data_IF_450633313302
#
_entry.id   IF_450633313302
#
_cell.length_a   1.000
_cell.length_b   1.000
_cell.length_c   1.000
_cell.angle_alpha   90.00
_cell.angle_beta   90.00
_cell.angle_gamma   90.00
#
_symmetry.space_group_name_H-M   'P 1'
#
loop_
_entity.id
_entity.type
_entity.pdbx_description
1 polymer ?
#
# COMPACT_ATOMS: atom_id res chain seq x y z
N UNK A 1 13.41 11.55 -5.04
CA UNK A 1 13.88 12.78 -5.14
C UNK A 1 14.78 13.99 -4.24
N UNK A 2 13.49 14.30 -3.55
CA UNK A 2 12.88 15.52 -2.73
C UNK A 2 14.10 15.74 -1.71
N UNK A 3 15.19 14.98 -1.46
CA UNK A 3 16.18 15.12 -0.10
C UNK A 3 17.26 15.43 -1.22
N UNK A 4 17.97 14.58 -2.07
CA UNK A 4 18.90 14.76 -3.37
C UNK A 4 18.89 16.59 -3.58
N UNK A 5 17.55 16.49 -3.71
CA UNK A 5 17.76 18.50 -4.92
C UNK A 5 17.45 19.24 -3.18
N UNK A 6 16.65 19.36 -2.28
CA UNK A 6 16.77 20.08 -1.27
C UNK A 6 18.37 19.86 -0.76
N UNK A 7 19.38 19.21 -1.17
CA UNK A 7 20.63 19.37 -0.76
C UNK A 7 21.54 19.78 -1.88
N UNK A 8 21.17 19.67 -3.36
CA UNK A 8 21.71 20.49 -4.16
C UNK A 8 21.60 21.95 -4.16
N UNK A 9 19.97 22.50 -3.89
CA UNK A 9 19.98 23.70 -3.34
C UNK A 9 20.88 24.19 -2.56
N UNK A 10 21.21 23.55 -1.66
CA UNK A 10 21.94 24.12 -0.36
C UNK A 10 23.42 24.19 -0.77
N UNK A 11 23.74 24.18 -1.97
CA UNK A 11 24.99 23.92 -2.34
C UNK A 11 26.25 22.65 -2.16
N UNK A 12 25.28 21.66 -1.68
CA UNK A 12 26.21 20.52 -1.78
C UNK A 12 26.00 19.74 -2.99
N UNK A 13 26.96 19.05 -3.35
CA UNK A 13 27.70 18.05 -4.41
C UNK A 13 26.64 16.89 -4.08
N UNK A 14 25.87 16.24 -4.57
CA UNK A 14 25.37 14.96 -4.19
C UNK A 14 25.09 13.73 -4.93
N UNK A 15 25.95 12.67 -5.03
CA UNK A 15 26.22 11.18 -5.73
C UNK A 15 24.48 10.39 -5.49
N UNK A 16 24.24 10.42 -6.08
CA UNK A 16 22.92 9.17 -5.69
C UNK A 16 23.29 7.75 -6.17
N UNK A 17 23.55 6.87 -5.43
CA UNK A 17 24.04 5.49 -5.35
C UNK A 17 22.88 4.82 -5.28
N UNK A 18 22.14 4.01 -6.17
CA UNK A 18 21.30 3.18 -5.50
C UNK A 18 21.87 1.79 -5.48
N UNK A 19 21.42 1.30 -4.24
CA UNK A 19 22.04 0.45 -3.78
C UNK A 19 21.26 -0.94 -4.17
N UNK A 20 20.32 -1.06 -3.70
CA UNK A 20 19.29 -1.90 -4.29
C UNK A 20 17.91 -1.55 -4.76
N UNK A 21 16.98 -2.17 -5.96
CA UNK A 21 15.96 -1.37 -5.79
C UNK A 21 14.70 -2.78 -5.52
N UNK A 22 13.05 -2.22 -5.37
CA UNK A 22 12.18 -3.19 -5.19
C UNK A 22 11.66 -3.48 -6.04
N UNK A 23 11.35 -4.93 -6.29
CA UNK A 23 11.26 -5.52 -7.35
C UNK A 23 9.58 -6.28 -6.71
N UNK A 24 8.54 -6.54 -7.82
CA UNK A 24 7.20 -7.38 -7.83
C UNK A 24 7.59 -8.94 -6.98
N UNK A 25 6.96 -9.44 -5.94
CA UNK A 25 7.32 -10.57 -5.53
C UNK A 25 6.12 -11.49 -6.24
N UNK A 26 6.36 -12.86 -6.49
CA UNK A 26 5.95 -14.05 -7.68
C UNK A 26 4.14 -14.05 -6.34
N UNK A 27 3.95 -13.15 -5.50
CA UNK A 27 3.14 -13.77 -4.33
C UNK A 27 1.87 -13.24 -4.80
N UNK A 28 1.37 -12.09 -5.55
CA UNK A 28 0.62 -11.19 -5.55
C UNK A 28 -0.67 -12.56 -6.89
N UNK A 29 -0.01 -13.43 -7.64
CA UNK A 29 -0.91 -14.31 -8.29
C UNK A 29 -1.38 -15.47 -7.00
N UNK A 30 -0.96 -15.79 -6.65
CA UNK A 30 -1.41 -16.60 -5.03
C UNK A 30 -2.34 -15.12 -4.04
N UNK A 31 -2.37 -14.32 -4.09
CA UNK A 31 -3.67 -13.30 -3.73
C UNK A 31 -4.80 -14.12 -4.01
N UNK A 32 -4.46 -13.71 -5.63
CA UNK A 32 -6.32 -13.59 -6.63
C UNK A 32 -6.78 -15.23 -6.45
N UNK A 33 -5.83 -16.10 -6.19
CA UNK A 33 -6.25 -17.93 -6.32
C UNK A 33 -6.50 -18.31 -4.74
N UNK A 34 -5.98 -17.53 -3.24
CA UNK A 34 -6.10 -17.66 -2.51
C UNK A 34 -7.31 -17.86 -1.51
N UNK A 35 -8.07 -19.18 -1.76
CA UNK A 35 -9.57 -19.04 -0.71
C UNK A 35 -9.68 -17.81 0.22
N UNK A 36 -8.47 -17.51 1.02
CA UNK A 36 -7.84 -16.98 2.20
C UNK A 36 -8.47 -15.14 1.69
N UNK A 37 -7.99 -14.90 0.96
CA UNK A 37 -7.73 -13.32 0.14
C UNK A 37 -9.46 -12.92 0.28
N UNK A 38 -9.98 -13.91 -0.14
CA UNK A 38 -11.60 -13.34 -0.62
C UNK A 38 -12.42 -13.37 0.85
N UNK A 39 -11.76 -13.69 1.71
CA UNK A 39 -12.17 -14.12 3.05
C UNK A 39 -11.44 -12.77 4.18
N UNK A 40 -9.86 -11.97 3.50
CA UNK A 40 -9.79 -11.04 4.23
C UNK A 40 -10.80 -10.11 4.73
N UNK A 41 -10.79 -9.48 6.40
CA UNK A 41 -11.48 -8.38 6.72
C UNK A 41 -10.54 -6.92 6.21
N UNK A 42 -9.27 -7.19 6.06
CA UNK A 42 -8.68 -6.03 6.21
C UNK A 42 -7.57 -6.65 4.90
N UNK A 43 -6.95 -5.50 4.12
CA UNK A 43 -5.56 -5.37 3.51
C UNK A 43 -4.64 -3.84 4.47
N UNK A 44 -3.09 -4.18 4.24
CA UNK A 44 -2.67 -3.54 4.89
C UNK A 44 -1.66 -3.28 4.21
N UNK A 45 -0.95 -1.96 3.55
CA UNK A 45 -0.27 -1.32 2.84
C UNK A 45 0.84 -0.53 4.05
N UNK A 46 2.39 -1.33 3.45
CA UNK A 46 3.44 -0.79 4.14
C UNK A 46 4.08 0.13 3.45
N UNK A 47 3.73 0.45 2.29
CA UNK A 47 4.19 1.15 1.37
C UNK A 47 3.89 1.45 0.14
N UNK A 48 3.74 2.58 -0.63
CA UNK A 48 3.33 3.15 -1.75
C UNK A 48 4.09 2.08 -3.21
N UNK A 49 4.97 1.51 -2.69
CA UNK A 49 5.31 0.20 -4.08
C UNK A 49 4.38 -0.77 -3.52
N UNK A 50 4.26 -1.24 -2.57
CA UNK A 50 2.86 -2.47 -2.46
C UNK A 50 1.86 -2.15 -2.87
N UNK A 51 1.41 -1.02 -2.91
CA UNK A 51 -0.02 -0.82 -3.47
C UNK A 51 0.17 -0.79 -5.15
N UNK A 52 1.33 -0.61 -5.52
CA UNK A 52 1.40 0.02 -6.93
C UNK A 52 1.28 -1.65 -7.52
N UNK A 53 2.55 -2.62 -6.86
CA UNK A 53 2.58 -4.14 -7.32
C UNK A 53 1.32 -4.85 -6.95
N UNK A 54 0.37 -4.86 -5.82
CA UNK A 54 -0.52 -5.66 -5.74
C UNK A 54 -1.80 -5.29 -6.98
N UNK A 55 -1.61 -4.38 -7.76
CA UNK A 55 -2.32 -3.81 -8.60
C UNK A 55 -2.27 -4.08 -9.70
N UNK A 56 -1.05 -4.16 -10.09
CA UNK A 56 -0.14 -4.69 -11.51
C UNK A 56 -0.04 -6.04 -11.41
N UNK A 57 0.41 -7.09 -10.04
CA UNK A 57 0.21 -8.15 -10.30
C UNK A 57 -1.32 -8.97 -10.71
N UNK A 58 -2.47 -8.30 -9.93
CA UNK A 58 -3.88 -8.36 -10.56
C UNK A 58 -3.99 -8.45 -11.94
N UNK A 59 -3.34 -7.11 -12.57
CA UNK A 59 -3.70 -6.80 -13.70
C UNK A 59 -2.88 -7.80 -15.02
N UNK A 60 -1.73 -8.53 -14.22
CA UNK A 60 -0.73 -9.32 -14.91
C UNK A 60 -1.67 -10.56 -15.02
N UNK A 61 -2.62 -10.99 -14.22
CA UNK A 61 -3.14 -12.12 -13.91
C UNK A 61 -4.30 -11.98 -14.80
N UNK A 62 -4.86 -10.82 -15.63
CA UNK A 62 -6.01 -10.77 -16.59
C UNK A 62 -6.91 -9.89 -15.78
N UNK A 63 -7.12 -9.35 -14.66
CA UNK A 63 -7.81 -8.88 -13.84
C UNK A 63 -7.81 -7.15 -14.52
N UNK A 64 -8.71 -6.89 -15.29
CA UNK A 64 -8.89 -5.04 -15.50
C UNK A 64 -8.25 -4.44 -14.46
N UNK A 65 -7.60 -3.45 -14.33
CA UNK A 65 -7.33 -2.44 -12.87
C UNK A 65 -8.28 -1.75 -12.24
N UNK A 66 -9.61 -1.34 -12.91
CA UNK A 66 -10.45 -1.27 -12.20
C UNK A 66 -11.42 -2.23 -10.92
N UNK A 67 -11.21 -3.33 -11.71
CA UNK A 67 -11.94 -4.55 -11.12
C UNK A 67 -10.93 -4.65 -10.15
N UNK A 68 -9.57 -4.53 -10.50
CA UNK A 68 -8.45 -5.58 -9.43
C UNK A 68 -8.84 -4.24 -8.08
N UNK A 69 -9.30 -2.96 -7.89
CA UNK A 69 -9.40 -1.88 -7.33
C UNK A 69 -10.57 -2.06 -6.54
N UNK A 70 -11.71 -2.14 -7.41
CA UNK A 70 -13.04 -2.64 -6.76
C UNK A 70 -13.14 -4.11 -5.63
N UNK A 71 -11.91 -4.82 -6.30
CA UNK A 71 -11.90 -6.04 -5.80
C UNK A 71 -11.83 -5.93 -4.05
N UNK A 72 -10.39 -4.93 -4.16
CA UNK A 72 -9.97 -4.77 -2.92
C UNK A 72 -10.63 -3.48 -2.09
N UNK A 73 -11.31 -2.87 -2.96
CA UNK A 73 -12.34 -2.11 -2.49
C UNK A 73 -13.58 -2.89 -1.58
N UNK A 74 -13.62 -3.97 -1.80
CA UNK A 74 -14.26 -4.73 -0.83
C UNK A 74 -14.02 -5.03 0.57
N UNK A 75 -12.53 -4.43 1.02
CA UNK A 75 -12.19 -4.83 2.22
C UNK A 75 -11.82 -4.30 3.08
N UNK A 76 -11.57 -3.79 4.01
CA UNK A 76 -11.04 -2.41 5.10
C UNK A 76 -9.36 -2.29 4.42
N UNK A 77 -9.18 -1.48 4.11
CA UNK A 77 -7.80 -0.54 3.36
C UNK A 77 -7.58 0.39 4.84
N UNK A 78 -6.29 -0.31 5.06
CA UNK A 78 -5.34 0.48 6.68
C UNK A 78 -4.24 0.77 5.36
N UNK A 79 -3.31 1.94 5.30
CA UNK A 79 -2.26 2.01 5.50
C UNK A 79 -1.38 2.86 6.47
N UNK A 80 -0.12 2.06 6.46
CA UNK A 80 0.92 2.36 7.23
C UNK A 80 1.55 3.79 7.74
N UNK A 81 0.87 4.65 6.81
CA UNK A 81 1.19 6.29 6.96
C UNK A 81 1.04 7.21 6.01
N UNK A 82 0.90 8.66 5.85
CA UNK A 82 -0.04 9.62 4.46
C UNK A 82 0.45 9.31 3.24
N UNK A 83 1.77 8.95 2.91
CA UNK A 83 2.44 8.58 1.91
C UNK A 83 1.77 7.35 1.01
N UNK A 84 1.72 6.51 2.05
CA UNK A 84 0.74 4.99 0.89
C UNK A 84 -0.53 5.27 0.80
N UNK A 85 -1.23 6.21 1.65
CA UNK A 85 -2.12 6.20 1.48
C UNK A 85 -2.94 7.40 0.57
N UNK A 86 -2.25 8.18 0.20
CA UNK A 86 -1.82 8.94 -0.77
C UNK A 86 -1.92 8.34 -2.09
N UNK A 87 -1.04 6.85 -2.16
CA UNK A 87 -0.60 6.43 -3.36
C UNK A 87 -1.90 5.63 -3.16
N UNK A 88 -2.55 5.34 -2.33
CA UNK A 88 -3.53 3.70 -2.62
C UNK A 88 -4.29 4.94 -3.25
N UNK A 89 -5.08 5.93 -2.87
CA UNK A 89 -6.16 6.95 -3.49
C UNK A 89 -5.67 7.29 -4.86
N UNK A 90 -5.00 7.74 -4.92
CA UNK A 90 -4.18 7.61 -6.67
C UNK A 90 -4.33 6.56 -7.45
N UNK A 91 -4.04 5.40 -6.91
CA UNK A 91 -5.13 4.33 -8.00
C UNK A 91 -6.50 3.30 -7.60
N UNK A 92 -7.26 4.30 -6.98
CA UNK A 92 -8.45 4.40 -7.07
C UNK A 92 -8.93 3.46 -5.47
N UNK A 93 -8.02 3.03 -4.95
CA UNK A 93 -8.43 2.20 -3.46
C UNK A 93 -9.27 3.48 -2.50
N UNK A 94 -9.77 3.01 -1.77
CA UNK A 94 -10.39 3.41 -0.77
C UNK A 94 -9.23 3.31 0.85
N UNK A 95 -9.45 4.39 1.32
CA UNK A 95 -8.52 3.90 2.82
C UNK A 95 -9.07 4.14 3.59
N UNK A 96 -9.36 3.63 4.57
CA UNK A 96 -10.29 3.29 5.87
C UNK A 96 -9.79 3.94 7.06
N UNK A 97 -8.74 3.88 6.96
CA UNK A 97 -7.68 3.91 8.24
C UNK A 97 -5.97 4.33 7.81
N UNK A 98 -5.43 4.94 8.91
CA UNK A 98 -4.13 5.33 8.51
C UNK A 98 -3.89 5.26 9.71
N UNK A 99 -2.38 4.70 9.77
CA UNK A 99 -1.31 4.44 11.36
C UNK A 99 -0.91 6.00 11.91
N UNK A 100 -0.97 5.86 13.34
CA UNK A 100 -1.05 7.69 13.28
C UNK A 100 1.23 7.10 13.56
N UNK A 101 1.37 6.29 13.90
CA UNK A 101 2.75 5.89 14.18
C UNK A 101 2.94 4.85 13.38
N UNK A 102 4.28 4.85 12.35
CA UNK A 102 4.99 4.14 10.97
C UNK A 102 5.39 2.88 11.27
N UNK A 103 5.04 1.83 12.52
CA UNK A 103 5.50 1.10 12.57
C UNK A 103 4.34 -0.18 12.76
N UNK A 104 4.53 -1.84 12.88
CA UNK A 104 3.65 -2.44 12.88
C UNK A 104 2.68 -2.70 14.00
N UNK A 105 3.19 -2.03 15.02
CA UNK A 105 2.17 -2.04 16.64
C UNK A 105 0.82 -0.66 15.84
N UNK A 106 1.54 0.69 15.02
CA UNK A 106 0.76 1.61 15.33
C UNK A 106 -0.21 1.09 14.05
N UNK A 107 0.03 -0.06 13.30
CA UNK A 107 -0.92 -0.57 11.97
C UNK A 107 -2.15 -1.49 12.53
N UNK A 108 -1.36 -2.36 13.44
CA UNK A 108 -2.20 -3.08 14.73
C UNK A 108 -3.30 -2.24 14.96
N UNK A 109 -3.08 -0.58 16.07
CA UNK A 109 -3.59 0.00 16.76
C UNK A 109 -5.02 0.59 15.92
N UNK A 110 -4.68 1.04 14.17
CA UNK A 110 -5.18 1.29 13.59
C UNK A 110 -6.46 0.39 12.64
N UNK A 111 -6.52 -0.58 12.90
CA UNK A 111 -6.67 -1.61 12.24
C UNK A 111 -8.28 -2.19 13.28
N UNK A 112 -7.37 -2.01 15.21
CA UNK A 112 -8.30 -2.49 15.87
C UNK A 112 -9.48 -1.02 15.95
N UNK A 113 -8.83 0.20 16.02
CA UNK A 113 -10.00 1.19 16.20
C UNK A 113 -10.50 1.44 15.04
N UNK A 114 -10.32 1.11 13.91
CA UNK A 114 -11.04 0.77 12.59
C UNK A 114 -12.21 -0.12 12.83
N UNK A 115 -12.03 -0.93 13.15
CA UNK A 115 -13.22 -2.43 13.27
C UNK A 115 -14.12 -1.93 14.86
N UNK A 116 -13.45 -1.30 15.77
CA UNK A 116 -14.22 -1.20 16.96
C UNK A 116 -15.27 0.07 16.53
N UNK A 117 -14.67 0.80 15.96
CA UNK A 117 -15.58 2.21 15.00
C UNK A 117 -17.22 1.20 14.66
N UNK A 118 -16.89 0.36 13.86
CA UNK A 118 -17.90 -0.34 12.93
C UNK A 118 -18.55 -1.79 13.59
N UNK A 119 -18.65 -1.84 14.62
CA UNK A 119 -19.39 -2.66 15.30
C UNK A 119 -20.78 -1.93 15.61
N UNK A 120 -21.37 -2.24 14.75
CA UNK A 120 -22.77 -1.58 14.38
C UNK A 120 -23.70 -2.12 13.54
#
# INVERSE_FOLDING_TARGET
>A
AALALGLRERGAEVDEIAVYHTVPGDGVAALAEHPRASHADAITFTSSSTVRYTLDGLERDGMARGDAAALLNGTAIVCIGPITAETARAEGLRVDAEAREFTGAGVVDALVAWFAGHEG
#
